data_IF_307294894517
#
_entry.id   IF_307294894517
#
_cell.length_a   1.000
_cell.length_b   1.000
_cell.length_c   1.000
_cell.angle_alpha   90.00
_cell.angle_beta   90.00
_cell.angle_gamma   90.00
#
_symmetry.space_group_name_H-M   'P 1'
#
loop_
_entity.id
_entity.type
_entity.pdbx_description
1 polymer ?
#
# COMPACT_ATOMS: atom_id res chain seq x y z
N UNK A 1 -15.68 16.85 16.54
CA UNK A 1 -14.63 16.50 15.95
C UNK A 1 -15.20 14.50 16.10
N UNK A 2 -14.98 14.04 14.79
CA UNK A 2 -15.47 12.42 14.74
C UNK A 2 -14.20 11.88 14.61
N UNK A 3 -13.36 11.47 15.32
CA UNK A 3 -12.33 10.20 15.48
C UNK A 3 -12.81 9.12 14.68
N UNK A 4 -11.82 8.63 13.60
CA UNK A 4 -12.00 7.33 13.05
C UNK A 4 -10.52 6.60 13.09
N UNK A 5 -10.61 5.31 13.13
CA UNK A 5 -9.93 4.26 13.06
C UNK A 5 -9.55 4.58 11.96
N UNK A 6 -7.88 4.32 11.22
CA UNK A 6 -7.62 4.28 9.70
C UNK A 6 -8.25 2.64 9.28
N UNK A 7 -9.15 2.43 8.44
CA UNK A 7 -8.87 1.11 7.98
C UNK A 7 -8.19 0.20 7.63
N UNK A 8 -8.03 -0.67 8.48
CA UNK A 8 -7.02 -1.78 8.27
C UNK A 8 -5.92 -1.59 9.32
N UNK A 9 -5.77 -0.37 9.83
CA UNK A 9 -4.32 0.09 9.99
C UNK A 9 -3.95 -0.44 11.47
N UNK A 10 -4.10 -1.66 11.91
CA UNK A 10 -3.70 -1.77 13.09
C UNK A 10 -2.62 -3.17 12.38
N UNK A 11 -0.88 -2.97 12.87
CA UNK A 11 -0.18 -4.34 13.35
C UNK A 11 -0.09 -4.56 14.57
N UNK A 12 0.66 -5.35 14.75
CA UNK A 12 1.17 -5.71 16.38
C UNK A 12 1.47 -5.09 17.40
N UNK A 13 2.55 -3.86 16.77
CA UNK A 13 2.81 -2.47 18.00
C UNK A 13 2.29 -1.48 17.46
N UNK A 14 1.23 -1.08 16.43
CA UNK A 14 0.75 0.30 16.11
C UNK A 14 -0.72 0.02 15.63
N UNK A 15 -1.60 1.50 16.41
CA UNK A 15 -3.06 2.05 15.88
C UNK A 15 -2.92 2.95 15.05
N UNK A 16 -3.19 3.09 14.25
CA UNK A 16 -3.76 4.20 13.30
C UNK A 16 -4.84 4.53 13.27
N UNK A 17 -5.18 6.17 13.36
CA UNK A 17 -6.52 7.08 13.48
C UNK A 17 -6.27 8.14 12.31
N UNK A 18 -7.58 8.54 12.36
CA UNK A 18 -7.81 9.92 11.35
C UNK A 18 -8.96 10.82 11.51
N UNK A 19 -9.25 11.92 11.53
CA UNK A 19 -9.93 12.95 11.89
C UNK A 19 -10.24 14.14 10.59
N UNK A 20 -11.50 14.22 10.66
CA UNK A 20 -11.96 15.72 9.75
C UNK A 20 -11.35 16.71 10.28
N UNK A 21 -11.10 17.61 9.88
CA UNK A 21 -11.04 19.21 10.22
C UNK A 21 -12.33 19.65 10.72
N UNK A 22 -12.54 20.26 11.93
CA UNK A 22 -14.42 20.96 11.89
C UNK A 22 -14.13 22.08 11.63
N UNK A 23 -15.35 22.45 10.87
CA UNK A 23 -15.86 23.22 10.53
C UNK A 23 -15.08 24.74 10.54
N UNK A 24 -14.83 24.91 12.09
CA UNK A 24 -13.93 26.57 12.98
C UNK A 24 -12.47 25.75 12.60
N UNK A 25 -11.86 25.14 12.23
CA UNK A 25 -10.27 24.50 11.92
C UNK A 25 -9.24 25.97 11.92
N UNK A 26 -9.76 26.70 11.31
CA UNK A 26 -8.55 28.06 11.94
C UNK A 26 -8.17 28.81 13.01
N UNK A 27 -9.32 28.36 13.82
CA UNK A 27 -9.06 28.41 15.25
C UNK A 27 -8.41 27.57 16.00
N UNK A 28 -8.27 26.27 15.63
CA UNK A 28 -7.57 25.28 16.39
C UNK A 28 -5.49 25.04 15.83
N UNK A 29 -4.88 25.57 16.89
CA UNK A 29 -4.00 25.64 17.01
C UNK A 29 -3.03 24.22 17.06
N UNK A 30 -3.74 22.66 17.91
CA UNK A 30 -3.13 21.35 17.96
C UNK A 30 -4.47 20.87 18.04
N UNK A 31 -4.03 19.46 17.85
CA UNK A 31 -5.22 18.42 18.53
C UNK A 31 -3.65 17.87 19.38
N UNK A 32 -4.73 17.12 20.21
CA UNK A 32 -4.43 16.10 21.45
C UNK A 32 -5.47 14.92 21.84
N UNK A 33 -4.19 13.76 21.59
CA UNK A 33 -4.59 12.71 21.34
C UNK A 33 -4.87 12.28 22.71
N UNK A 34 -5.43 11.12 23.18
CA UNK A 34 -5.39 10.63 24.33
C UNK A 34 -5.67 9.18 24.23
N UNK A 35 -4.48 8.43 24.87
CA UNK A 35 -4.16 6.76 24.81
C UNK A 35 -4.92 6.04 26.36
N UNK A 36 -5.74 5.17 26.48
CA UNK A 36 -6.20 4.86 27.61
C UNK A 36 -6.52 6.09 28.72
N UNK A 37 -6.77 7.05 27.94
CA UNK A 37 -7.17 8.32 29.19
C UNK A 37 -5.81 9.13 29.23
N UNK A 38 -5.22 9.04 29.23
CA UNK A 38 -3.55 9.67 29.03
C UNK A 38 -3.61 10.59 27.77
N UNK A 39 -2.86 11.93 27.91
CA UNK A 39 -2.41 12.59 26.82
C UNK A 39 -1.06 11.34 26.30
N UNK A 40 -1.08 11.49 25.13
CA UNK A 40 -0.20 10.53 23.89
C UNK A 40 0.61 11.33 23.07
N UNK A 41 0.08 12.46 22.58
CA UNK A 41 0.53 13.44 21.52
C UNK A 41 -0.04 14.81 21.51
N UNK A 42 0.47 15.74 20.58
CA UNK A 42 0.07 16.78 20.10
C UNK A 42 0.51 16.82 18.86
N UNK A 43 -0.82 17.30 18.07
CA UNK A 43 0.04 17.41 16.28
C UNK A 43 -0.65 18.49 15.81
N UNK A 44 -0.15 19.34 14.74
CA UNK A 44 -1.35 19.95 13.83
C UNK A 44 -2.28 19.11 12.39
N UNK A 45 -1.38 17.69 12.01
CA UNK A 45 -1.85 17.18 11.13
C UNK A 45 -3.34 16.25 11.53
N UNK A 46 -4.34 15.89 10.33
CA UNK A 46 -5.63 15.41 10.92
C UNK A 46 -6.12 13.81 11.04
N UNK A 47 -4.41 13.00 10.95
CA UNK A 47 -4.07 11.95 11.07
C UNK A 47 -3.35 11.34 12.63
N UNK A 48 -2.91 10.21 13.14
CA UNK A 48 -1.80 10.17 14.09
C UNK A 48 -1.74 8.58 14.09
N UNK A 49 -0.58 8.22 14.21
CA UNK A 49 -0.23 6.60 14.37
C UNK A 49 0.84 6.24 15.85
N UNK A 50 -0.41 5.61 16.69
CA UNK A 50 0.58 5.36 17.89
C UNK A 50 1.12 4.02 17.49
N UNK A 51 2.62 4.35 18.02
CA UNK A 51 3.61 2.95 18.09
C UNK A 51 3.90 2.87 18.92
N UNK A 52 4.69 1.53 19.12
CA UNK A 52 5.25 0.41 20.00
C UNK A 52 4.06 0.30 21.11
N UNK A 53 3.24 -0.27 20.93
CA UNK A 53 2.46 -0.75 21.22
C UNK A 53 2.53 -1.94 21.84
N UNK A 54 1.70 -2.50 22.90
CA UNK A 54 1.79 -3.81 23.32
C UNK A 54 1.09 -4.80 22.51
N UNK A 55 1.37 -6.16 21.71
CA UNK A 55 0.77 -7.27 21.30
C UNK A 55 -0.14 -7.51 21.45
N UNK A 56 -1.53 -8.07 21.19
CA UNK A 56 -3.01 -8.37 21.18
C UNK A 56 -3.25 -7.72 22.70
N UNK A 57 -3.06 -6.32 22.43
CA UNK A 57 -3.82 -5.23 24.00
C UNK A 57 -4.86 -4.53 22.67
N UNK A 58 -6.03 -4.14 23.68
CA UNK A 58 -7.36 -2.90 23.74
C UNK A 58 -6.80 -1.92 23.77
N UNK A 59 -6.87 -0.65 22.99
CA UNK A 59 -6.68 0.59 24.05
C UNK A 59 -7.76 1.24 23.11
N UNK A 60 -8.43 2.27 24.09
CA UNK A 60 -9.00 3.29 23.83
C UNK A 60 -8.34 4.96 23.59
N UNK A 61 -9.12 5.37 22.54
CA UNK A 61 -8.12 6.58 22.02
C UNK A 61 -9.60 7.40 21.84
N UNK A 62 -9.55 9.27 22.26
CA UNK A 62 -9.75 10.29 21.93
C UNK A 62 -8.84 11.23 21.75
N UNK A 63 -9.75 12.17 20.86
CA UNK A 63 -9.29 13.06 20.35
C UNK A 63 -10.12 14.54 21.42
N UNK A 64 -8.95 15.62 21.37
CA UNK A 64 -8.86 16.80 22.02
C UNK A 64 -9.06 17.83 20.91
N UNK A 65 -9.19 19.46 20.63
CA UNK A 65 -8.31 20.43 20.55
C UNK A 65 -8.36 21.26 21.08
N UNK A 66 -6.67 22.08 20.88
CA UNK A 66 -6.54 23.20 21.65
C UNK A 66 -7.30 24.22 20.19
N UNK A 67 -7.70 25.32 21.05
CA UNK A 67 -8.33 26.27 20.36
C UNK A 67 -7.66 27.85 21.05
N UNK A 68 -7.59 28.92 20.20
CA UNK A 68 -6.75 30.17 21.11
C UNK A 68 -7.51 30.72 21.78
N UNK A 69 -9.40 30.67 22.23
CA UNK A 69 -10.15 30.26 23.10
C UNK A 69 -10.67 29.11 23.89
N UNK A 70 -10.10 28.48 24.51
CA UNK A 70 -10.71 27.07 25.22
C UNK A 70 -9.74 26.15 24.49
N UNK A 71 -10.85 25.20 24.82
CA UNK A 71 -10.66 23.99 24.14
C UNK A 71 -12.15 23.19 23.54
N UNK A 72 -11.87 22.55 22.69
CA UNK A 72 -13.00 21.99 21.89
C UNK A 72 -13.34 20.66 22.62
N UNK A 73 -14.24 19.88 22.93
CA UNK A 73 -15.28 19.35 23.55
C UNK A 73 -14.43 17.39 23.12
N UNK A 74 -14.12 16.39 23.90
CA UNK A 74 -13.90 15.61 23.38
C UNK A 74 -14.43 15.06 22.41
N UNK A 75 -13.83 14.36 21.32
CA UNK A 75 -14.34 13.26 20.05
C UNK A 75 -15.07 12.04 20.43
N UNK A 76 -15.49 11.17 19.82
CA UNK A 76 -16.04 9.78 20.06
C UNK A 76 -14.75 9.34 21.00
N UNK A 77 -15.23 7.86 21.67
CA UNK A 77 -14.38 7.37 22.21
C UNK A 77 -14.17 6.16 20.66
N UNK A 78 -12.83 5.75 20.56
CA UNK A 78 -12.58 4.90 19.36
C UNK A 78 -12.22 3.80 20.72
N UNK A 79 -12.06 2.53 20.38
CA UNK A 79 -11.67 1.43 20.79
C UNK A 79 -11.10 0.22 19.53
N UNK A 80 -9.30 0.13 20.03
CA UNK A 80 -9.47 -0.78 18.79
C UNK A 80 -7.86 -1.75 19.56
N UNK A 81 -7.51 -3.00 18.50
CA UNK A 81 -6.65 -3.99 19.57
C UNK A 81 -6.01 -3.92 18.80
N UNK A 82 -4.46 -4.12 19.08
CA UNK A 82 -3.29 -4.48 18.42
C UNK A 82 -3.28 -6.19 17.96
N UNK A 83 -3.14 -6.45 16.62
CA UNK A 83 -2.35 -7.83 16.52
C UNK A 83 -1.92 -8.18 17.17
N UNK A 84 -1.85 -9.87 17.25
CA UNK A 84 -0.95 -10.82 17.57
C UNK A 84 0.71 -10.32 17.15
N UNK A 85 1.54 -10.42 17.88
CA UNK A 85 2.68 -10.95 17.61
C UNK A 85 2.65 -11.60 16.64
N UNK A 86 3.38 -11.83 15.46
CA UNK A 86 2.94 -12.55 14.06
C UNK A 86 4.35 -13.39 14.04
N UNK A 87 4.11 -14.93 13.80
CA UNK A 87 5.16 -15.82 13.28
C UNK A 87 6.21 -15.23 12.48
N UNK A 88 7.44 -15.83 12.18
CA UNK A 88 8.40 -15.04 11.25
C UNK A 88 8.77 -15.91 10.48
N UNK A 89 8.26 -15.64 9.35
CA UNK A 89 8.89 -16.50 7.70
C UNK A 89 9.93 -15.55 6.99
N UNK A 90 11.23 -16.01 7.52
CA UNK A 90 12.57 -15.69 6.69
C UNK A 90 12.42 -16.13 5.91
N UNK A 91 12.64 -15.27 4.40
CA UNK A 91 12.60 -15.63 3.00
C UNK A 91 14.35 -16.54 3.35
N UNK A 92 15.12 -16.14 3.61
CA UNK A 92 16.37 -16.66 3.32
C UNK A 92 16.29 -18.22 3.81
N UNK A 93 15.79 -18.50 5.18
CA UNK A 93 15.36 -20.10 5.72
C UNK A 93 15.03 -20.96 4.44
N UNK A 94 13.73 -20.22 3.44
CA UNK A 94 13.41 -20.86 1.89
C UNK A 94 14.32 -20.94 1.38
N UNK A 95 15.73 -20.03 1.32
CA UNK A 95 17.08 -20.54 0.12
C UNK A 95 16.74 -19.16 -0.51
N UNK A 96 16.11 -18.12 0.08
CA UNK A 96 16.48 -16.76 -1.38
C UNK A 96 17.67 -16.15 -0.89
N UNK A 97 18.54 -15.33 -1.23
CA UNK A 97 19.99 -14.74 -1.39
C UNK A 97 19.80 -13.17 -1.97
N UNK A 98 20.15 -12.31 -0.94
CA UNK A 98 20.06 -10.80 -0.86
C UNK A 98 20.82 -10.32 -1.50
N UNK A 99 21.45 -10.70 -2.85
CA UNK A 99 22.65 -10.84 -3.76
C UNK A 99 23.04 -9.78 -5.21
N UNK A 100 20.98 -9.57 -5.12
CA UNK A 100 20.61 -8.94 -6.31
C UNK A 100 20.51 -9.31 -7.66
N UNK A 101 21.46 -10.41 -7.88
CA UNK A 101 21.52 -11.53 -8.55
C UNK A 101 20.58 -12.51 -9.40
N UNK A 102 20.76 -13.54 -7.67
CA UNK A 102 19.83 -14.56 -7.47
C UNK A 102 18.55 -14.65 -7.76
N UNK A 103 17.93 -15.44 -8.99
CA UNK A 103 16.24 -15.27 -8.48
C UNK A 103 15.79 -16.27 -7.36
N UNK A 104 14.96 -15.28 -6.65
CA UNK A 104 14.26 -15.54 -5.39
C UNK A 104 12.97 -15.89 -5.47
N UNK A 105 12.17 -15.94 -6.55
CA UNK A 105 10.85 -15.94 -6.58
C UNK A 105 10.49 -17.19 -6.34
N UNK A 106 10.56 -18.16 -6.22
CA UNK A 106 10.18 -19.57 -5.71
C UNK A 106 10.69 -19.93 -4.32
N UNK A 107 11.96 -19.22 -3.75
CA UNK A 107 12.20 -18.96 -2.53
C UNK A 107 11.02 -18.31 -1.38
N UNK A 108 10.93 -16.88 -1.85
CA UNK A 108 10.25 -16.06 -0.99
C UNK A 108 8.95 -16.61 -1.30
N UNK A 109 8.25 -17.20 -2.61
CA UNK A 109 6.66 -17.60 -2.75
C UNK A 109 6.61 -18.88 -1.86
N UNK A 110 7.73 -19.34 -1.54
CA UNK A 110 7.18 -20.75 -0.31
C UNK A 110 7.21 -20.06 0.91
N UNK A 111 8.06 -19.44 1.15
CA UNK A 111 7.72 -18.43 2.58
C UNK A 111 6.14 -18.06 2.29
N UNK A 112 5.94 -17.29 1.35
CA UNK A 112 4.42 -17.04 1.32
C UNK A 112 3.43 -17.95 1.53
N UNK A 113 4.30 -18.87 0.67
CA UNK A 113 2.57 -19.97 0.70
C UNK A 113 2.96 -20.99 2.51
N UNK A 114 4.11 -21.09 3.12
CA UNK A 114 4.34 -21.65 3.96
C UNK A 114 3.84 -20.72 5.58
N UNK A 115 3.50 -19.19 5.07
CA UNK A 115 2.96 -18.28 6.41
C UNK A 115 2.06 -19.08 6.93
N UNK A 116 1.90 -18.93 7.94
CA UNK A 116 0.71 -18.94 8.95
C UNK A 116 -0.31 -18.09 9.19
N UNK A 117 -1.82 -17.99 8.93
CA UNK A 117 -2.84 -17.04 9.05
C UNK A 117 -1.90 -16.00 10.71
N UNK A 118 -2.34 -14.75 10.04
CA UNK A 118 -1.60 -13.60 11.10
C UNK A 118 0.24 -13.85 10.84
N UNK A 119 0.33 -14.62 10.02
CA UNK A 119 2.45 -14.42 10.05
C UNK A 119 2.90 -13.77 9.11
N UNK A 120 3.91 -13.21 9.00
CA UNK A 120 5.15 -12.34 8.22
C UNK A 120 5.91 -12.96 7.71
N UNK A 121 5.95 -12.68 6.14
CA UNK A 121 7.04 -13.13 5.67
C UNK A 121 8.19 -12.15 5.67
N UNK A 122 9.24 -12.19 6.35
CA UNK A 122 10.41 -11.19 6.37
C UNK A 122 11.25 -11.40 5.38
N UNK A 123 11.57 -9.85 4.48
CA UNK A 123 12.94 -10.01 4.06
C UNK A 123 13.85 -9.12 4.13
N UNK A 124 14.81 -9.49 5.29
CA UNK A 124 16.01 -9.08 5.45
C UNK A 124 16.61 -7.87 4.39
N UNK A 125 18.02 -7.38 5.09
CA UNK A 125 18.06 -6.52 4.56
C UNK A 125 19.39 -7.04 3.48
N UNK A 126 19.34 -6.48 2.41
CA UNK A 126 19.95 -6.82 0.96
C UNK A 126 18.96 -7.03 -0.69
N UNK A 127 19.42 -7.33 -1.45
CA UNK A 127 18.81 -7.24 -3.03
C UNK A 127 18.13 -8.53 -3.32
N UNK A 128 16.79 -8.64 -3.10
CA UNK A 128 16.36 -10.34 -3.42
C UNK A 128 15.82 -9.63 -4.87
N UNK A 129 15.90 -10.02 -6.35
CA UNK A 129 16.23 -10.18 -7.72
C UNK A 129 14.81 -10.70 -7.81
N UNK A 130 13.41 -11.27 -8.13
CA UNK A 130 12.55 -11.54 -8.32
C UNK A 130 11.46 -11.69 -9.04
N UNK A 131 10.60 -12.76 -10.06
CA UNK A 131 9.64 -11.66 -10.75
C UNK A 131 8.28 -12.16 -10.01
N UNK A 132 7.05 -12.61 -10.70
CA UNK A 132 5.76 -12.45 -9.77
C UNK A 132 5.18 -12.89 -8.55
N UNK A 133 5.07 -12.30 -7.41
CA UNK A 133 4.87 -12.81 -5.97
C UNK A 133 3.63 -12.94 -5.67
N UNK A 134 2.90 -14.02 -5.02
CA UNK A 134 1.44 -13.73 -4.97
C UNK A 134 1.28 -14.44 -3.31
N UNK A 135 0.79 -13.43 -2.98
CA UNK A 135 0.33 -13.00 -1.79
C UNK A 135 -0.93 -13.80 -1.39
N UNK A 136 -1.41 -13.91 0.19
CA UNK A 136 -2.74 -14.77 0.22
C UNK A 136 -3.65 -14.11 1.42
N UNK A 137 -4.46 -14.49 2.30
CA UNK A 137 -5.13 -13.60 3.25
C UNK A 137 -4.33 -13.88 4.45
N UNK A 138 -4.62 -12.99 5.06
CA UNK A 138 -4.51 -12.76 6.38
C UNK A 138 -2.58 -12.99 6.80
N UNK A 139 -1.77 -12.12 6.26
CA UNK A 139 -0.28 -12.25 6.10
C UNK A 139 0.31 -10.53 6.25
N UNK A 140 1.03 -10.31 6.58
CA UNK A 140 2.31 -9.33 6.32
C UNK A 140 3.51 -9.68 5.18
N UNK A 141 3.42 -9.19 4.18
CA UNK A 141 4.76 -8.74 3.65
C UNK A 141 5.71 -7.96 4.46
N UNK A 142 6.95 -7.93 5.05
CA UNK A 142 7.48 -6.89 6.01
C UNK A 142 8.51 -7.10 5.19
N UNK A 143 9.15 -6.43 4.22
CA UNK A 143 10.49 -5.84 3.83
C UNK A 143 11.46 -4.98 4.54
N UNK A 144 12.14 -5.77 5.65
CA UNK A 144 13.30 -4.15 6.15
C UNK A 144 13.80 -3.40 6.10
N UNK A 145 14.15 -2.51 6.46
CA UNK A 145 14.86 -1.35 6.11
C UNK A 145 16.34 -1.90 5.55
N UNK A 146 16.49 -1.06 4.25
CA UNK A 146 17.73 -1.78 3.40
C UNK A 146 17.43 -3.03 3.28
N UNK A 147 16.17 -3.77 2.88
CA UNK A 147 15.71 -4.84 2.30
C UNK A 147 15.60 -4.14 0.89
N UNK A 148 14.93 -5.16 -0.13
CA UNK A 148 15.11 -4.34 -1.98
C UNK A 148 14.59 -6.01 -2.44
N UNK A 149 13.24 -5.83 -2.67
CA UNK A 149 12.14 -6.57 -3.82
C UNK A 149 12.85 -5.84 -5.00
N UNK A 150 13.68 -6.07 -5.63
CA UNK A 150 13.96 -6.32 -7.21
C UNK A 150 13.36 -6.97 -8.05
N UNK A 151 12.43 -6.31 -9.17
CA UNK A 151 11.93 -7.09 -9.83
C UNK A 151 12.59 -7.66 -11.38
N UNK A 152 12.61 -8.72 -11.45
CA UNK A 152 13.34 -9.18 -12.93
C UNK A 152 12.71 -8.41 -14.26
N UNK A 153 14.55 -8.21 -14.77
CA UNK A 153 14.07 -7.54 -16.41
C UNK A 153 13.43 -8.61 -17.24
N UNK A 154 13.52 -9.70 -16.90
CA UNK A 154 12.63 -10.87 -17.99
C UNK A 154 11.34 -11.04 -17.94
N UNK A 155 10.28 -10.53 -19.05
CA UNK A 155 8.95 -10.66 -19.10
C UNK A 155 8.74 -12.27 -19.38
N UNK A 156 9.56 -13.13 -18.92
CA UNK A 156 8.89 -14.91 -19.02
C UNK A 156 8.91 -14.93 -17.38
N UNK A 157 9.36 -14.15 -16.07
CA UNK A 157 9.43 -14.65 -14.94
C UNK A 157 7.58 -13.83 -14.61
N UNK A 158 7.17 -13.47 -15.28
CA UNK A 158 6.03 -12.99 -14.94
C UNK A 158 5.02 -14.00 -15.89
N UNK A 159 3.74 -14.56 -15.08
CA UNK A 159 2.71 -15.27 -15.61
C UNK A 159 1.70 -14.25 -16.69
N UNK A 160 1.31 -14.73 -17.39
CA UNK A 160 0.20 -14.21 -18.26
C UNK A 160 -0.85 -14.14 -17.75
N UNK A 161 -2.09 -13.17 -17.33
CA UNK A 161 -2.81 -13.67 -16.60
C UNK A 161 -4.21 -12.45 -17.22
N UNK A 162 -5.01 -12.31 -17.15
CA UNK A 162 -6.29 -11.84 -17.43
C UNK A 162 -6.19 -10.83 -15.96
N UNK A 163 -5.95 -9.38 -16.51
CA UNK A 163 -5.84 -8.31 -15.55
C UNK A 163 -7.24 -7.40 -16.08
N UNK A 164 -7.42 -6.36 -15.35
CA UNK A 164 -8.55 -5.33 -15.20
C UNK A 164 -7.39 -3.87 -15.87
N UNK A 165 -6.75 -4.31 -17.31
CA UNK A 165 -5.80 -3.26 -17.48
C UNK A 165 -6.67 -1.97 -18.51
N UNK A 166 -6.61 -0.27 -17.69
CA UNK A 166 -6.96 0.76 -18.09
C UNK A 166 -8.96 0.72 -17.83
N UNK A 167 -9.26 -0.26 -16.95
CA UNK A 167 -10.54 -0.56 -16.89
C UNK A 167 -11.52 -1.31 -17.74
N UNK A 168 -10.28 -2.04 -18.54
CA UNK A 168 -11.16 -3.50 -19.65
C UNK A 168 -9.91 -4.04 -18.95
N UNK A 169 -10.59 -5.64 -19.08
CA UNK A 169 -9.97 -7.33 -19.55
C UNK A 169 -9.10 -6.88 -20.46
N UNK A 170 -7.86 -7.19 -20.11
CA UNK A 170 -6.60 -7.96 -21.19
C UNK A 170 -5.55 -8.98 -20.78
N UNK A 171 -5.14 -9.44 -21.34
CA UNK A 171 -4.38 -10.44 -21.26
C UNK A 171 -2.58 -9.58 -20.83
N UNK A 172 -2.66 -9.79 -19.57
CA UNK A 172 -1.50 -9.19 -19.11
C UNK A 172 0.07 -9.49 -18.61
N UNK A 173 1.52 -9.48 -18.25
CA UNK A 173 1.72 -10.03 -17.61
C UNK A 173 1.71 -9.59 -15.61
N UNK A 174 1.56 -10.63 -14.98
CA UNK A 174 1.38 -10.04 -13.55
C UNK A 174 2.29 -9.34 -13.08
N UNK A 175 1.84 -8.92 -11.74
CA UNK A 175 2.63 -7.59 -11.04
C UNK A 175 3.58 -8.10 -10.88
N UNK A 176 4.45 -7.60 -10.16
CA UNK A 176 6.03 -8.04 -9.07
C UNK A 176 4.86 -8.74 -7.73
N UNK A 177 3.83 -7.59 -7.17
CA UNK A 177 3.38 -8.30 -6.62
C UNK A 177 1.93 -8.22 -6.69
N UNK A 178 1.39 -9.87 -6.59
CA UNK A 178 -0.04 -9.66 -6.36
C UNK A 178 -0.70 -10.45 -5.28
N UNK A 179 -1.86 -10.89 -5.27
CA UNK A 179 -2.52 -11.66 -4.57
C UNK A 179 -3.50 -12.77 -5.06
N UNK A 180 -3.14 -14.28 -4.14
CA UNK A 180 -3.75 -15.49 -5.25
C UNK A 180 -5.07 -15.22 -5.08
N UNK A 181 -5.36 -16.28 -6.39
CA UNK A 181 -6.82 -16.60 -5.88
C UNK A 181 -7.34 -17.24 -5.17
N UNK A 182 -8.45 -16.92 -4.15
CA UNK A 182 -8.71 -17.74 -3.19
C UNK A 182 -10.18 -18.04 -2.89
N UNK A 183 -10.66 -19.01 -2.84
CA UNK A 183 -12.28 -19.05 -2.76
C UNK A 183 -12.43 -17.85 -1.72
N UNK A 184 -13.30 -17.48 -2.25
CA UNK A 184 -14.16 -15.77 -1.87
C UNK A 184 -13.00 -14.70 -1.74
N UNK A 185 -13.35 -13.66 -0.87
CA UNK A 185 -12.33 -12.70 -1.00
C UNK A 185 -10.65 -12.90 -0.20
N UNK A 186 -10.28 -12.22 -0.84
CA UNK A 186 -8.51 -12.31 -0.40
C UNK A 186 -9.18 -11.25 0.98
N UNK A 187 -8.14 -11.21 2.28
CA UNK A 187 -8.07 -10.31 3.34
C UNK A 187 -6.97 -9.98 4.43
N UNK A 188 -7.25 -8.99 5.13
CA UNK A 188 -5.92 -9.02 5.57
C UNK A 188 -4.68 -8.85 5.16
N UNK A 189 -4.69 -8.05 4.10
CA UNK A 189 -3.18 -8.08 3.48
C UNK A 189 -2.00 -6.60 4.41
N UNK A 190 -0.91 -6.72 4.71
CA UNK A 190 -0.16 -5.41 5.63
C UNK A 190 0.83 -6.04 4.54
N UNK A 191 1.49 -4.82 4.13
CA UNK A 191 3.10 -4.77 3.52
C UNK A 191 4.04 -3.55 4.08
N UNK A 192 4.89 -3.87 4.89
CA UNK A 192 5.41 -3.19 5.88
C UNK A 192 6.97 -3.41 5.98
N UNK A 193 7.86 -2.22 6.35
CA UNK A 193 8.89 -2.46 7.03
C UNK A 193 9.51 -1.58 6.83
N UNK A 194 9.89 -0.48 5.94
CA UNK A 194 10.70 0.38 5.65
C UNK A 194 11.61 0.23 4.64
N UNK A 195 11.53 -1.35 4.21
CA UNK A 195 12.10 -1.30 3.09
C UNK A 195 11.65 -0.77 1.32
N UNK A 196 12.00 -1.50 0.01
CA UNK A 196 11.78 -1.13 -0.79
C UNK A 196 11.18 -2.34 -2.02
N UNK A 197 10.24 -1.87 -2.66
CA UNK A 197 9.73 -2.85 -3.92
C UNK A 197 10.31 -1.78 -4.93
N UNK A 198 10.89 -2.47 -5.69
CA UNK A 198 11.39 -1.83 -7.16
C UNK A 198 11.14 -2.75 -8.61
N UNK A 199 10.27 -2.04 -9.50
CA UNK A 199 9.38 -2.93 -10.51
C UNK A 199 10.76 -2.74 -11.39
N UNK A 200 11.85 -2.59 -11.11
CA UNK A 200 12.40 -2.58 -12.72
C UNK A 200 11.99 -2.72 -13.91
N UNK A 201 11.12 -1.51 -14.15
CA UNK A 201 9.76 -1.93 -14.86
C UNK A 201 10.28 -1.50 -16.30
N UNK A 202 11.49 -1.07 -17.08
CA UNK A 202 11.83 -0.58 -18.47
C UNK A 202 11.78 -1.83 -19.09
N UNK A 203 12.26 -3.01 -18.84
CA UNK A 203 12.88 -4.03 -19.56
C UNK A 203 11.01 -4.91 -20.09
N UNK A 204 10.14 -4.85 -19.06
CA UNK A 204 8.62 -5.20 -19.23
C UNK A 204 8.40 -3.82 -20.29
N UNK A 205 7.88 -2.81 -19.88
CA UNK A 205 7.78 -1.91 -21.01
C UNK A 205 8.33 -1.94 -22.52
N UNK A 206 9.23 -2.20 -22.60
CA UNK A 206 10.61 -2.37 -23.94
C UNK A 206 9.79 -3.92 -24.40
N UNK A 207 9.64 -4.81 -23.71
CA UNK A 207 8.95 -5.99 -24.11
C UNK A 207 7.33 -6.17 -25.11
N UNK A 208 6.66 -5.17 -23.96
CA UNK A 208 5.18 -4.67 -24.68
C UNK A 208 5.66 -4.07 -26.01
N UNK A 209 6.45 -2.98 -26.19
CA UNK A 209 6.49 -2.08 -27.08
C UNK A 209 7.06 -2.61 -28.43
N UNK A 210 7.78 -3.84 -28.21
CA UNK A 210 8.65 -4.58 -29.54
C UNK A 210 7.62 -5.69 -29.53
N UNK A 211 6.23 -6.04 -29.19
CA UNK A 211 5.22 -6.45 -29.59
C UNK A 211 4.99 -7.85 -28.62
N UNK A 212 5.67 -8.15 -27.67
CA UNK A 212 5.87 -9.05 -26.94
C UNK A 212 4.31 -9.61 -26.44
N UNK A 213 3.80 -10.60 -26.04
CA UNK A 213 2.55 -11.20 -25.76
C UNK A 213 2.14 -10.25 -24.47
N UNK A 214 0.96 -9.65 -23.91
CA UNK A 214 0.44 -9.46 -23.26
C UNK A 214 1.06 -8.16 -22.89
N UNK A 215 -0.18 -7.40 -22.08
CA UNK A 215 0.31 -6.00 -21.57
C UNK A 215 1.35 -5.94 -20.50
N UNK A 216 2.13 -4.83 -20.08
CA UNK A 216 3.17 -5.25 -19.03
C UNK A 216 2.40 -5.13 -17.59
N UNK A 217 2.59 -5.67 -16.86
CA UNK A 217 2.03 -5.54 -15.47
C UNK A 217 1.86 -4.26 -14.73
N UNK A 218 1.23 -4.09 -13.49
CA UNK A 218 1.61 -2.84 -12.41
C UNK A 218 2.68 -3.36 -11.31
N UNK A 219 3.16 -3.02 -10.40
CA UNK A 219 4.31 -2.67 -9.62
C UNK A 219 3.61 -3.97 -8.76
N UNK A 220 2.56 -3.44 -8.22
CA UNK A 220 1.11 -3.92 -6.88
C UNK A 220 0.28 -3.79 -7.13
N UNK A 221 -0.38 -5.23 -7.72
CA UNK A 221 -1.65 -5.30 -8.04
C UNK A 221 -2.73 -6.04 -6.99
N UNK A 222 -3.42 -5.72 -6.57
CA UNK A 222 -4.60 -6.20 -5.85
C UNK A 222 -6.07 -5.92 -5.92
N UNK A 223 -6.43 -7.88 -6.02
CA UNK A 223 -7.60 -7.55 -6.55
C UNK A 223 -8.76 -8.90 -5.76
N UNK A 224 -9.99 -7.68 -5.58
CA UNK A 224 -11.05 -8.65 -4.46
C UNK A 224 -10.74 -8.56 -2.95
N UNK A 225 -9.57 -7.90 -2.20
CA UNK A 225 -9.43 -8.15 -1.13
C UNK A 225 -9.96 -6.79 -0.11
N UNK A 226 -9.86 -7.50 0.66
CA UNK A 226 -11.01 -7.06 1.93
C UNK A 226 -9.92 -6.93 3.18
N UNK A 227 -9.57 -5.26 3.36
CA UNK A 227 -8.12 -4.85 4.55
C UNK A 227 -7.10 -5.33 3.62
N UNK A 228 -6.56 -3.84 3.70
CA UNK A 228 -4.80 -3.62 3.21
C UNK A 228 -4.46 -2.99 3.90
N UNK A 229 -2.86 -3.20 4.40
CA UNK A 229 -2.36 -1.63 4.75
C UNK A 229 -1.55 -1.85 4.35
N UNK A 230 -0.71 -0.38 4.01
CA UNK A 230 0.52 -0.23 3.19
C UNK A 230 1.15 0.59 4.72
N UNK A 231 2.53 0.29 4.85
CA UNK A 231 3.03 1.23 5.87
C UNK A 231 4.52 1.47 5.61
N UNK A 232 5.05 2.49 6.13
CA UNK A 232 6.48 2.62 5.92
C UNK A 232 7.04 1.90 4.68
N UNK A 233 7.14 2.43 3.26
CA UNK A 233 7.38 1.50 2.47
C UNK A 233 7.26 2.15 1.39
N UNK A 234 8.91 1.98 0.42
CA UNK A 234 9.33 2.39 -0.94
C UNK A 234 8.33 1.63 -2.06
N UNK A 235 7.79 2.05 -3.21
CA UNK A 235 7.34 1.67 -4.18
C UNK A 235 7.91 2.30 -5.43
N UNK A 236 8.62 2.13 -6.37
CA UNK A 236 8.96 2.89 -7.09
C UNK A 236 9.48 1.83 -8.72
N UNK A 237 9.80 2.47 -9.55
CA UNK A 237 9.80 1.96 -10.68
C UNK A 237 9.38 1.40 -11.57
N UNK A 238 7.94 1.52 -11.38
CA UNK A 238 7.13 0.58 -11.71
C UNK A 238 6.89 0.46 -13.35
N UNK A 239 6.61 -0.76 -14.33
CA UNK A 239 6.39 -0.90 -15.25
C UNK A 239 5.31 -0.02 -16.11
N UNK A 240 4.38 0.20 -15.55
CA UNK A 240 2.55 0.81 -15.96
C UNK A 240 2.14 1.30 -14.15
N UNK A 241 1.77 1.66 -13.52
CA UNK A 241 0.41 1.78 -12.94
C UNK A 241 1.67 1.53 -11.52
N UNK A 242 1.73 2.45 -10.26
CA UNK A 242 2.36 1.74 -9.60
C UNK A 242 1.68 0.61 -8.15
N UNK A 243 0.85 1.02 -8.18
CA UNK A 243 -0.27 0.54 -7.02
C UNK A 243 -1.50 0.63 -7.52
N UNK A 244 -2.28 -0.69 -7.94
CA UNK A 244 -3.86 -0.76 -8.68
C UNK A 244 -4.23 -1.74 -7.78
N UNK A 245 -5.54 -0.93 -6.81
CA UNK A 245 -6.12 -1.83 -6.10
C UNK A 245 -7.83 -1.78 -7.01
N UNK A 246 -7.73 -3.46 -7.07
CA UNK A 246 -9.29 -3.41 -7.80
C UNK A 246 -10.47 -3.95 -6.48
N UNK A 247 -11.85 -3.68 -6.99
CA UNK A 247 -12.77 -4.10 -5.98
C UNK A 247 -11.80 -4.44 -4.30
N UNK A 248 -11.19 -3.51 -4.13
CA UNK A 248 -10.75 -3.47 -2.56
C UNK A 248 -11.55 -2.82 -1.84
N UNK A 249 -11.74 -3.58 -0.47
CA UNK A 249 -12.33 -2.35 0.51
C UNK A 249 -11.46 -2.53 2.10
N UNK A 250 -11.26 -1.41 2.78
CA UNK A 250 -11.06 -1.00 3.96
C UNK A 250 -9.35 -0.78 3.77
N UNK A 251 -8.83 -0.19 2.99
CA UNK A 251 -7.66 0.36 2.24
C UNK A 251 -6.75 1.32 3.46
N UNK A 252 -5.72 0.73 3.67
CA UNK A 252 -4.96 2.33 4.18
C UNK A 252 -3.81 1.79 3.64
N UNK A 253 -2.76 3.54 3.23
CA UNK A 253 -1.74 3.64 2.93
C UNK A 253 -1.45 4.92 3.76
N UNK A 254 0.04 4.75 4.47
CA UNK A 254 0.29 4.71 5.57
C UNK A 254 1.65 5.75 5.22
N UNK A 255 2.34 6.51 5.26
CA UNK A 255 3.80 7.09 5.60
C UNK A 255 4.67 5.95 3.84
N UNK A 256 3.82 6.16 2.87
CA UNK A 256 4.07 5.37 1.94
C UNK A 256 5.00 6.08 0.41
N UNK A 257 5.87 6.00 0.26
CA UNK A 257 7.12 6.36 -0.83
C UNK A 257 6.12 5.83 -1.73
N UNK A 258 6.04 7.05 -3.20
CA UNK A 258 5.89 6.36 -4.53
C UNK A 258 6.74 6.86 -5.20
N UNK A 259 7.42 6.68 -5.93
CA UNK A 259 8.29 6.90 -7.01
C UNK A 259 8.39 6.24 -8.26
N UNK A 260 7.61 6.59 -9.11
CA UNK A 260 7.81 6.10 -11.00
C UNK A 260 8.11 6.71 -11.80
N UNK A 261 9.05 8.18 -11.47
CA UNK A 261 9.40 9.03 -12.14
C UNK A 261 10.73 8.90 -12.23
N UNK A 262 11.19 8.95 -11.17
CA UNK A 262 13.04 9.12 -11.12
C UNK A 262 13.70 7.80 -10.59
N UNK A 263 15.07 7.81 -10.84
CA UNK A 263 15.58 6.41 -10.26
C UNK A 263 16.24 6.81 -9.41
N UNK A 264 17.56 5.95 -8.67
CA UNK A 264 18.35 6.56 -7.15
C UNK A 264 19.15 7.60 -7.52
N UNK A 265 19.67 8.22 -8.61
CA UNK A 265 20.24 9.02 -8.64
C UNK A 265 19.36 11.11 -9.22
N UNK A 266 18.23 10.48 -9.33
CA UNK A 266 17.24 11.01 -9.26
C UNK A 266 17.30 11.94 -10.93
N UNK A 267 17.50 10.67 -11.94
CA UNK A 267 17.04 10.93 -13.24
C UNK A 267 16.06 10.12 -13.58
N UNK A 268 15.39 10.74 -14.43
CA UNK A 268 14.21 10.13 -15.38
C UNK A 268 14.52 8.88 -15.52
N UNK A 269 13.63 8.00 -14.90
CA UNK A 269 13.67 6.50 -15.15
C UNK A 269 13.20 6.19 -16.40
N UNK A 270 14.36 5.97 -17.03
CA UNK A 270 13.44 5.90 -18.48
C UNK A 270 12.82 6.57 -19.62
N UNK A 271 11.39 5.66 -20.48
CA UNK A 271 10.35 6.14 -21.31
C UNK A 271 9.29 5.57 -20.24
N UNK A 272 9.30 5.13 -19.14
CA UNK A 272 8.02 4.71 -18.77
C UNK A 272 6.78 5.83 -18.85
N UNK A 273 6.12 5.43 -19.24
CA UNK A 273 4.42 6.45 -19.47
C UNK A 273 3.39 5.44 -18.57
N UNK A 274 2.30 6.40 -18.38
CA UNK A 274 1.15 5.63 -17.37
C UNK A 274 1.70 5.28 -16.02
N UNK A 275 2.71 5.45 -15.76
CA UNK A 275 3.29 5.74 -14.22
C UNK A 275 2.64 6.08 -12.97
N UNK A 276 1.26 5.75 -13.07
CA UNK A 276 0.19 6.64 -12.32
C UNK A 276 0.42 6.34 -10.47
N UNK A 277 0.98 6.89 -9.51
CA UNK A 277 1.12 6.45 -8.13
C UNK A 277 -0.01 5.50 -7.52
N UNK A 278 -1.04 5.84 -6.97
CA UNK A 278 -2.11 4.74 -6.89
C UNK A 278 -3.42 5.62 -7.52
N UNK A 279 -3.89 3.92 -7.65
CA UNK A 279 -5.14 3.39 -8.50
C UNK A 279 -5.80 3.06 -7.43
N UNK A 280 -6.85 3.43 -6.93
CA UNK A 280 -8.62 2.91 -6.34
C UNK A 280 -9.07 2.68 -7.87
N UNK A 281 -9.75 1.36 -8.04
CA UNK A 281 -10.25 1.37 -8.39
C UNK A 281 -11.58 0.35 -8.51
N UNK A 282 -12.57 0.89 -8.41
CA UNK A 282 -14.27 0.21 -7.86
C UNK A 282 -13.24 -0.16 -6.55
N UNK A 283 -12.88 0.65 -5.43
CA UNK A 283 -12.51 1.06 -4.33
C UNK A 283 -13.75 1.41 -2.97
N UNK A 284 -13.51 0.95 -1.93
CA UNK A 284 -14.26 1.64 -0.94
C UNK A 284 -13.66 1.53 0.62
N UNK A 285 -13.35 2.62 1.14
CA UNK A 285 -13.82 3.08 2.25
C UNK A 285 -11.99 2.71 2.47
N UNK A 286 -11.24 4.34 1.65
CA UNK A 286 -10.04 4.23 1.08
C UNK A 286 -9.32 5.35 2.25
N UNK A 287 -8.41 5.30 2.69
CA UNK A 287 -7.61 6.25 3.60
C UNK A 287 -5.98 6.41 2.98
N UNK A 288 -5.79 7.30 2.60
CA UNK A 288 -4.36 7.84 1.82
C UNK A 288 -3.54 9.06 3.25
N UNK A 289 -2.80 9.14 3.71
CA UNK A 289 -2.21 9.49 4.86
C UNK A 289 -0.46 9.62 5.34
N UNK A 290 -0.14 10.98 5.07
CA UNK A 290 1.57 11.49 5.06
C UNK A 290 2.29 9.82 4.42
N UNK A 291 2.11 10.36 3.01
CA UNK A 291 2.58 9.49 2.09
C UNK A 291 2.69 10.51 0.96
N UNK A 292 4.26 10.38 0.49
CA UNK A 292 4.97 10.88 -0.51
C UNK A 292 4.65 10.62 -2.11
N UNK A 293 3.78 11.28 -2.84
CA UNK A 293 3.81 10.29 -4.27
C UNK A 293 4.75 11.40 -5.30
N UNK A 294 5.65 10.88 -5.94
CA UNK A 294 6.44 10.91 -7.10
C UNK A 294 5.85 10.31 -8.01
N UNK A 295 4.97 10.94 -9.51
CA UNK A 295 4.43 10.16 -10.62
C UNK A 295 5.06 10.64 -11.48
N UNK A 296 5.04 9.83 -12.56
CA UNK A 296 5.45 10.02 -13.95
C UNK A 296 4.08 10.24 -14.90
N UNK A 297 2.87 9.74 -14.28
CA UNK A 297 1.85 10.25 -14.68
C UNK A 297 0.92 10.51 -13.48
N UNK A 298 -0.51 10.62 -13.19
CA UNK A 298 -0.98 10.88 -11.78
C UNK A 298 -0.37 10.41 -11.09
N UNK A 299 -0.66 10.98 -9.70
CA UNK A 299 -0.29 10.71 -8.37
C UNK A 299 -1.14 9.76 -7.73
N UNK A 300 -2.51 10.12 -7.77
CA UNK A 300 -3.81 8.87 -7.69
C UNK A 300 -4.81 9.13 -8.12
N UNK A 301 -5.26 8.49 -8.67
CA UNK A 301 -6.34 8.62 -10.02
C UNK A 301 -7.22 7.62 -9.40
N UNK A 302 -8.44 8.10 -9.10
CA UNK A 302 -9.59 7.35 -8.56
C UNK A 302 -10.74 6.65 -9.81
N UNK A 303 -10.72 5.24 -10.06
CA UNK A 303 -11.30 4.70 -11.21
C UNK A 303 -12.74 4.17 -10.44
N UNK A 304 -13.40 3.58 -11.84
CA UNK A 304 -14.16 2.66 -11.55
C UNK A 304 -14.81 2.22 -13.09
N UNK A 305 -13.74 1.20 -13.50
CA UNK A 305 -13.37 0.52 -14.53
C UNK A 305 -13.81 1.63 -15.70
N UNK A 306 -13.69 1.09 -17.28
CA UNK A 306 -14.42 1.85 -18.24
C UNK A 306 -15.23 1.67 -19.12
N UNK A 307 -15.61 2.47 -19.71
CA UNK A 307 -16.94 2.07 -20.96
C UNK A 307 -18.21 1.14 -20.77
N UNK A 308 -18.60 0.47 -21.53
CA UNK A 308 -19.16 -0.43 -21.34
C UNK A 308 -19.61 -1.75 -20.16
N UNK A 309 -17.83 -2.36 -19.97
CA UNK A 309 -17.38 -3.14 -18.94
C UNK A 309 -17.83 -2.53 -17.42
N UNK A 310 -17.05 -1.28 -17.61
CA UNK A 310 -17.68 -0.67 -16.39
C UNK A 310 -18.79 -0.35 -16.02
N UNK A 311 -19.21 0.25 -16.83
CA UNK A 311 -21.04 0.49 -16.61
C UNK A 311 -21.87 -0.91 -15.93
N UNK A 312 -21.08 -2.32 -17.01
CA UNK A 312 -21.95 -3.50 -16.45
C UNK A 312 -21.18 -3.77 -15.16
N UNK A 313 -20.35 -3.51 -14.88
CA UNK A 313 -20.04 -4.13 -13.44
C UNK A 313 -20.61 -3.12 -12.33
N UNK A 314 -20.68 -2.08 -12.81
CA UNK A 314 -21.42 -0.63 -11.70
C UNK A 314 -20.90 -0.61 -10.37
N UNK A 315 -19.78 -0.82 -10.12
CA UNK A 315 -19.23 -0.75 -8.82
C UNK A 315 -18.33 0.43 -8.63
N UNK A 316 -19.45 1.89 -7.71
CA UNK A 316 -17.95 2.90 -8.25
C UNK A 316 -16.82 2.93 -7.15
N UNK A 317 -16.54 3.51 -6.58
CA UNK A 317 -15.23 4.06 -5.85
C UNK A 317 -16.02 5.34 -5.14
N UNK A 318 -15.94 4.64 -3.41
CA UNK A 318 -16.34 5.44 -2.50
C UNK A 318 -15.44 5.41 -1.37
N UNK A 319 -15.99 6.74 -0.57
CA UNK A 319 -15.55 6.98 0.85
C UNK A 319 -14.05 6.88 0.84
N UNK A 320 -13.34 8.01 -0.16
CA UNK A 320 -12.09 7.75 -0.35
C UNK A 320 -11.77 9.22 0.43
N UNK A 321 -10.44 8.97 1.78
CA UNK A 321 -9.74 9.99 2.23
C UNK A 321 -8.70 9.89 1.96
N UNK A 322 -7.89 11.40 1.64
CA UNK A 322 -6.29 11.42 1.03
C UNK A 322 -6.17 12.76 1.74
N UNK A 323 -4.99 12.87 3.15
CA UNK A 323 -4.67 13.59 3.95
C UNK A 323 -3.11 13.93 4.29
N UNK A 324 -2.60 14.95 4.79
CA UNK A 324 -1.32 14.64 5.27
C UNK A 324 -0.40 14.47 4.25
N UNK A 325 -0.33 14.16 2.38
CA UNK A 325 0.45 13.81 1.88
C UNK A 325 0.67 15.11 0.94
N UNK A 326 1.85 14.63 0.15
CA UNK A 326 2.98 15.18 -0.80
C UNK A 326 2.66 14.63 -1.97
N UNK A 327 2.69 15.47 -3.32
CA UNK A 327 2.28 15.07 -4.40
C UNK A 327 3.54 15.77 -5.59
N UNK A 328 4.20 15.05 -6.09
CA UNK A 328 5.23 15.88 -6.78
C UNK A 328 5.68 15.31 -8.66
N UNK A 329 5.64 16.13 -9.35
CA UNK A 329 5.35 15.43 -10.61
C UNK A 329 4.52 15.11 -11.55
N UNK A 330 3.34 14.43 -11.00
CA UNK A 330 1.89 13.91 -11.70
C UNK A 330 1.45 15.21 -12.33
N UNK A 331 0.65 14.61 -13.19
CA UNK A 331 -0.62 15.60 -14.02
C UNK A 331 -1.47 15.61 -13.10
N UNK A 332 -1.80 14.54 -12.10
CA UNK A 332 -3.47 15.02 -11.70
C UNK A 332 -3.36 14.01 -9.58
N UNK A 333 -4.03 15.08 -8.92
CA UNK A 333 -4.06 14.33 -7.91
C UNK A 333 -5.85 13.98 -7.87
N UNK A 334 -6.60 12.75 -7.90
CA UNK A 334 -7.98 12.22 -7.96
C UNK A 334 -8.55 13.11 -8.98
#
# INVERSE_FOLDING_TARGET
MKLILAPSAQTHTSIAVVWDKPEDAQSIEEYVLYLNGREAARVKETDYTFENLTPDTEYTIRLGAVMREGFLPLSNLVTARTRKKPQVFDVTAFGAVGDGGTMNTQAIQNAIDACAPGGMVYVPEGVFLTGALFLKSDMTLYVEKGGKLLGSDRPEDYPLMTYLYEGRQQLCHASLINTKEEEGRVHDITIAGGGTIDGNGNALLKAELDGGQGRRGNLICFRNVDGVYMKDLTARQSPFWCVHMVYCNHISMNRVTINSKYDENGNRYGNIFNGDGFDPDSCRDVCVFHSDITSQDDCIAVKSGRDEEGRAVGIPSEDIRITNCSFHSGFGVA
#
